data_IF_323641002800
#
_entry.id   IF_323641002800
#
_cell.length_a   1.000
_cell.length_b   1.000
_cell.length_c   1.000
_cell.angle_alpha   90.00
_cell.angle_beta   90.00
_cell.angle_gamma   90.00
#
_symmetry.space_group_name_H-M   'P 1'
#
loop_
_entity.id
_entity.type
_entity.pdbx_description
1 polymer ?
#
# COMPACT_ATOMS: atom_id res chain seq x y z
N UNK A 1 37.16 -8.21 -43.54
CA UNK A 1 36.01 -8.99 -44.00
C UNK A 1 34.82 -8.50 -42.97
N UNK A 2 34.02 -7.80 -43.08
CA UNK A 2 33.26 -6.94 -41.69
C UNK A 2 32.19 -7.60 -41.93
N UNK A 3 31.59 -7.98 -40.76
CA UNK A 3 30.41 -8.01 -40.48
C UNK A 3 29.25 -6.76 -39.37
N UNK A 4 28.81 -6.38 -40.42
CA UNK A 4 28.25 -5.09 -39.20
C UNK A 4 26.81 -5.44 -39.63
N UNK A 5 26.55 -6.25 -38.54
CA UNK A 5 24.49 -5.77 -38.00
C UNK A 5 24.00 -4.59 -38.48
N UNK A 6 23.01 -4.80 -39.07
CA UNK A 6 22.83 -3.75 -39.28
C UNK A 6 21.06 -3.90 -38.63
N UNK A 7 21.10 -2.87 -37.64
CA UNK A 7 20.15 -2.46 -36.97
C UNK A 7 18.99 -1.72 -37.53
N UNK A 8 18.09 -2.04 -38.22
CA UNK A 8 16.93 -1.25 -38.76
C UNK A 8 16.44 -0.85 -37.66
N UNK A 9 16.84 0.60 -37.43
CA UNK A 9 15.75 1.89 -36.59
C UNK A 9 14.60 2.06 -37.58
N UNK A 10 13.55 1.25 -36.95
CA UNK A 10 11.89 1.66 -37.95
C UNK A 10 11.77 2.49 -37.08
N UNK A 11 11.85 3.56 -37.78
CA UNK A 11 10.58 4.69 -38.31
C UNK A 11 9.07 4.98 -36.96
N UNK A 12 9.92 5.92 -35.81
CA UNK A 12 8.51 6.32 -35.09
C UNK A 12 8.56 7.82 -35.49
N UNK A 13 7.98 7.58 -36.43
CA UNK A 13 8.58 9.45 -37.24
C UNK A 13 8.71 10.76 -37.11
N UNK A 14 9.50 11.23 -37.72
CA UNK A 14 9.40 12.99 -37.42
C UNK A 14 8.17 13.91 -37.38
N UNK A 15 7.48 13.01 -38.32
CA UNK A 15 6.14 13.58 -37.66
C UNK A 15 5.46 13.89 -36.31
N UNK A 16 5.10 12.71 -35.73
CA UNK A 16 5.02 12.61 -34.63
C UNK A 16 6.39 13.82 -33.53
N UNK A 17 7.64 13.93 -33.70
CA UNK A 17 7.57 14.83 -32.66
C UNK A 17 7.73 16.22 -33.57
N UNK A 18 7.27 16.26 -34.63
CA UNK A 18 6.99 17.91 -35.22
C UNK A 18 5.57 18.21 -34.72
N UNK A 19 4.46 17.37 -34.87
CA UNK A 19 3.43 17.45 -33.74
C UNK A 19 2.94 18.04 -32.86
N UNK A 20 4.11 17.48 -31.65
CA UNK A 20 4.56 17.32 -30.03
C UNK A 20 4.51 18.94 -30.15
N UNK A 21 6.30 19.33 -31.17
CA UNK A 21 6.89 20.58 -31.04
C UNK A 21 5.84 21.81 -31.39
N UNK A 22 4.73 21.50 -32.64
CA UNK A 22 3.99 22.38 -32.97
C UNK A 22 2.68 22.72 -31.54
N UNK A 23 2.76 21.82 -31.05
CA UNK A 23 1.41 21.76 -30.13
C UNK A 23 1.51 22.32 -28.77
N UNK A 24 3.37 22.22 -28.26
CA UNK A 24 3.95 22.64 -27.75
C UNK A 24 4.47 24.05 -27.77
N UNK A 25 5.01 24.87 -29.11
CA UNK A 25 5.16 25.98 -29.50
C UNK A 25 3.89 26.40 -29.31
N UNK A 26 2.58 25.87 -30.08
CA UNK A 26 1.27 26.75 -29.93
C UNK A 26 0.49 27.13 -28.57
N UNK A 27 0.85 26.69 -27.74
CA UNK A 27 0.50 25.99 -26.12
C UNK A 27 1.57 27.39 -25.46
N UNK A 28 2.51 27.54 -25.38
CA UNK A 28 3.33 28.43 -25.25
C UNK A 28 3.40 29.78 -25.89
N UNK A 29 2.39 30.05 -27.42
CA UNK A 29 2.26 31.52 -27.75
C UNK A 29 0.68 31.81 -27.04
N UNK A 30 0.07 30.60 -26.62
CA UNK A 30 -1.28 31.22 -26.12
C UNK A 30 -1.18 31.35 -24.36
N UNK A 31 -0.07 30.77 -23.85
CA UNK A 31 0.29 31.08 -22.48
C UNK A 31 0.64 32.87 -22.06
N UNK A 32 1.74 33.08 -23.48
CA UNK A 32 2.43 34.72 -23.40
C UNK A 32 1.33 35.58 -23.87
N UNK A 33 0.49 35.00 -24.85
CA UNK A 33 -0.93 36.21 -25.03
C UNK A 33 -1.87 35.95 -23.85
N UNK A 34 -1.87 34.75 -23.03
CA UNK A 34 -3.01 35.02 -21.69
C UNK A 34 -2.37 36.01 -20.87
N UNK A 35 -1.07 35.99 -20.35
CA UNK A 35 -0.32 36.48 -19.27
C UNK A 35 -0.29 38.04 -19.62
N UNK A 36 0.17 38.44 -20.84
CA UNK A 36 -0.20 39.96 -21.29
C UNK A 36 -1.63 40.38 -21.61
N UNK A 37 -2.54 39.77 -20.86
CA UNK A 37 -3.94 40.47 -21.32
C UNK A 37 -4.54 40.34 -19.55
N UNK A 38 -4.03 39.14 -18.88
CA UNK A 38 -4.47 39.57 -17.72
C UNK A 38 -4.32 40.62 -16.68
N UNK A 39 -3.02 41.43 -17.14
CA UNK A 39 -3.18 42.63 -16.53
C UNK A 39 -4.02 43.78 -16.71
N UNK A 40 -4.95 43.73 -17.71
CA UNK A 40 -5.87 44.76 -17.67
C UNK A 40 -7.47 44.60 -17.53
N UNK A 41 -7.46 43.50 -17.56
CA UNK A 41 -9.33 43.78 -17.31
C UNK A 41 -10.28 42.30 -16.86
N UNK A 42 -10.24 42.71 -15.55
CA UNK A 42 -10.76 40.91 -15.02
C UNK A 42 -12.27 40.83 -14.90
N UNK A 43 -13.33 41.84 -15.52
CA UNK A 43 -14.45 41.29 -15.66
C UNK A 43 -15.08 40.85 -16.70
N UNK A 44 -14.67 41.24 -18.00
CA UNK A 44 -14.79 40.32 -19.49
C UNK A 44 -14.19 39.42 -19.87
N UNK A 45 -13.27 38.81 -19.10
CA UNK A 45 -12.38 37.50 -19.39
C UNK A 45 -13.00 36.51 -18.76
N UNK A 46 -13.51 36.61 -17.95
CA UNK A 46 -14.39 35.64 -17.25
C UNK A 46 -15.83 35.07 -18.31
N UNK A 47 -16.39 35.71 -18.81
CA UNK A 47 -17.54 35.16 -19.59
C UNK A 47 -17.09 34.95 -20.62
N UNK A 48 -15.87 35.36 -21.57
CA UNK A 48 -15.04 34.96 -23.07
C UNK A 48 -14.40 33.68 -22.91
N UNK A 49 -13.98 32.94 -21.29
CA UNK A 49 -12.94 31.94 -21.25
C UNK A 49 -14.49 31.43 -21.00
N UNK A 50 -15.12 31.51 -20.45
CA UNK A 50 -16.44 30.39 -20.16
C UNK A 50 -17.08 29.96 -21.70
N UNK A 51 -16.95 30.74 -22.62
CA UNK A 51 -17.39 30.24 -24.02
C UNK A 51 -16.18 29.60 -24.83
N UNK A 52 -15.21 29.80 -24.85
CA UNK A 52 -13.72 29.81 -25.38
C UNK A 52 -13.68 28.36 -24.65
N UNK A 53 -13.87 28.09 -23.31
CA UNK A 53 -13.50 26.41 -22.69
C UNK A 53 -14.69 25.79 -22.84
N UNK A 54 -15.68 25.98 -23.55
CA UNK A 54 -16.80 25.59 -24.30
C UNK A 54 -16.52 25.30 -25.51
N UNK A 55 -15.82 25.39 -26.47
CA UNK A 55 -15.70 25.37 -27.57
C UNK A 55 -14.74 24.83 -28.10
N UNK A 56 -13.79 24.75 -27.15
CA UNK A 56 -12.06 23.75 -27.05
C UNK A 56 -12.38 22.91 -26.67
N UNK A 57 -13.01 22.54 -26.03
CA UNK A 57 -13.37 20.93 -25.15
C UNK A 57 -14.22 19.79 -26.04
N UNK A 58 -15.48 20.71 -27.07
CA UNK A 58 -16.55 20.25 -27.10
C UNK A 58 -15.59 19.35 -28.40
N UNK A 59 -14.94 19.17 -28.96
CA UNK A 59 -14.21 18.20 -29.93
C UNK A 59 -13.58 17.09 -28.85
N UNK A 60 -13.09 17.08 -27.79
CA UNK A 60 -13.14 15.98 -26.83
C UNK A 60 -14.34 15.38 -26.10
N UNK A 61 -15.04 16.13 -26.25
CA UNK A 61 -16.28 15.77 -25.50
C UNK A 61 -16.57 14.42 -26.25
N UNK A 62 -16.61 15.01 -27.34
CA UNK A 62 -17.36 13.70 -28.47
C UNK A 62 -16.56 12.48 -28.96
N UNK A 63 -15.29 12.52 -27.84
CA UNK A 63 -14.44 11.00 -27.94
C UNK A 63 -14.71 10.39 -26.77
N UNK A 64 -15.31 10.80 -25.59
CA UNK A 64 -16.13 10.34 -24.58
C UNK A 64 -17.64 10.18 -24.67
N UNK A 65 -18.12 10.70 -25.26
CA UNK A 65 -19.53 10.67 -25.63
C UNK A 65 -19.87 8.88 -25.94
N UNK A 66 -19.60 7.96 -25.62
CA UNK A 66 -20.04 6.21 -25.61
C UNK A 66 -21.73 7.03 -25.64
N UNK A 67 -21.93 6.65 -27.42
CA UNK A 67 -23.71 6.39 -27.65
C UNK A 67 -23.61 5.84 -27.35
N UNK A 68 -24.96 4.59 -27.15
CA UNK A 68 -25.33 3.41 -26.06
C UNK A 68 -25.40 2.17 -26.84
N UNK A 69 -24.02 1.98 -27.81
CA UNK A 69 -23.37 0.57 -27.93
C UNK A 69 -21.98 0.60 -27.49
N UNK A 70 -21.62 1.01 -26.73
CA UNK A 70 -20.18 0.79 -25.93
C UNK A 70 -20.34 -0.29 -25.62
N UNK A 71 -19.34 -1.48 -26.24
CA UNK A 71 -19.46 -2.89 -25.39
C UNK A 71 -19.30 -2.99 -24.11
N UNK A 72 -20.08 -3.51 -22.74
CA UNK A 72 -19.93 -3.29 -21.57
C UNK A 72 -18.53 -3.36 -20.95
N UNK A 73 -18.06 -2.25 -20.45
CA UNK A 73 -16.94 -2.15 -20.02
C UNK A 73 -17.03 -3.73 -19.30
N UNK A 74 -15.24 -4.26 -19.31
CA UNK A 74 -14.71 -5.33 -18.65
C UNK A 74 -14.66 -5.16 -17.38
N UNK A 75 -15.60 -5.81 -16.34
CA UNK A 75 -15.46 -5.72 -15.03
C UNK A 75 -14.05 -6.06 -15.15
N UNK A 76 -12.83 -5.22 -14.30
CA UNK A 76 -12.07 -5.71 -13.74
C UNK A 76 -11.98 -6.35 -12.50
N UNK A 77 -11.53 -7.47 -12.11
CA UNK A 77 -11.84 -8.12 -10.65
C UNK A 77 -11.04 -7.07 -9.87
N UNK A 78 -11.36 -6.78 -8.75
CA UNK A 78 -10.48 -6.38 -7.64
C UNK A 78 -8.95 -7.08 -7.43
N UNK A 79 -7.90 -5.83 -7.64
CA UNK A 79 -6.70 -6.21 -7.14
C UNK A 79 -6.68 -7.15 -6.09
N UNK A 80 -7.08 -6.42 -4.80
CA UNK A 80 -7.40 -7.38 -3.44
C UNK A 80 -8.74 -7.68 -3.25
N UNK A 81 -8.79 -9.08 -2.65
CA UNK A 81 -10.08 -9.16 -1.86
C UNK A 81 -10.25 -8.40 -0.59
N UNK A 82 -9.22 -8.52 0.17
CA UNK A 82 -8.82 -7.96 1.20
C UNK A 82 -8.20 -6.67 1.42
N UNK A 83 -7.93 -5.60 2.36
CA UNK A 83 -6.92 -4.71 3.01
C UNK A 83 -6.98 -4.93 4.83
N UNK A 84 -5.87 -4.90 4.87
CA UNK A 84 -5.48 -5.28 6.10
C UNK A 84 -4.55 -3.99 6.18
N UNK A 85 -4.56 -3.29 7.25
CA UNK A 85 -3.97 -1.88 7.79
C UNK A 85 -3.39 -2.28 9.45
N UNK A 86 -2.27 -1.88 9.45
CA UNK A 86 -2.03 -2.44 11.26
C UNK A 86 -0.43 -1.20 11.16
N UNK A 87 -0.79 -0.65 12.77
CA UNK A 87 0.24 0.33 13.06
C UNK A 87 1.00 -0.21 14.11
N UNK A 88 2.00 -0.03 14.33
CA UNK A 88 3.17 -0.50 15.26
C UNK A 88 4.40 0.24 15.48
N UNK A 89 5.18 -0.24 16.25
CA UNK A 89 6.50 0.41 16.84
C UNK A 89 7.41 -0.47 16.44
N UNK A 90 8.55 0.33 16.03
CA UNK A 90 10.01 -0.16 15.73
C UNK A 90 10.41 -0.85 17.04
N UNK A 91 10.58 -1.98 16.77
CA UNK A 91 11.07 -3.10 18.15
C UNK A 91 9.91 -3.99 18.20
N UNK A 92 8.49 -3.66 18.33
CA UNK A 92 7.57 -4.36 18.55
C UNK A 92 7.07 -5.72 17.66
N UNK A 93 6.52 -6.49 17.89
CA UNK A 93 6.65 -7.70 17.58
C UNK A 93 4.82 -7.61 17.51
N UNK A 94 4.75 -7.80 16.21
CA UNK A 94 2.89 -7.75 16.02
C UNK A 94 2.23 -9.33 15.36
N UNK A 95 1.04 -9.27 15.74
CA UNK A 95 0.11 -10.72 15.55
C UNK A 95 -0.83 -10.22 14.59
N UNK A 96 -0.95 -10.26 13.71
CA UNK A 96 -2.41 -10.09 12.44
C UNK A 96 -3.00 -10.85 12.30
N UNK A 97 -4.37 -11.18 12.49
CA UNK A 97 -5.39 -12.21 12.71
C UNK A 97 -6.20 -11.81 10.94
N UNK A 98 -6.56 -12.84 10.37
CA UNK A 98 -7.40 -12.94 9.43
C UNK A 98 -8.03 -13.64 9.20
N UNK A 99 -9.31 -14.13 8.67
CA UNK A 99 -10.15 -15.27 8.67
C UNK A 99 -10.46 -15.88 7.24
N UNK A 100 -10.26 -17.12 6.31
CA UNK A 100 -10.34 -17.34 5.51
C UNK A 100 -12.01 -18.33 5.45
N UNK A 101 -12.75 -17.82 4.72
CA UNK A 101 -13.95 -18.54 4.86
C UNK A 101 -14.61 -19.23 3.56
N UNK A 102 -15.07 -20.59 3.58
CA UNK A 102 -15.71 -21.21 2.30
C UNK A 102 -17.27 -20.94 2.63
N UNK A 103 -17.09 -20.05 1.24
CA UNK A 103 -18.61 -20.10 0.93
C UNK A 103 -19.33 -20.99 -0.02
N UNK A 104 -19.12 -22.07 0.01
CA UNK A 104 -19.60 -23.08 -0.90
C UNK A 104 -19.89 -24.31 -0.74
N UNK A 105 -20.82 -25.13 -1.03
CA UNK A 105 -21.37 -26.55 -0.85
C UNK A 105 -20.24 -27.19 -0.88
N UNK A 106 -19.53 -26.80 -1.16
CA UNK A 106 -17.93 -28.37 -1.34
C UNK A 106 -16.91 -27.76 -0.50
N UNK A 107 -16.11 -28.88 -0.13
CA UNK A 107 -15.15 -28.92 0.53
C UNK A 107 -14.05 -28.21 -0.16
N UNK A 108 -13.08 -26.97 0.18
CA UNK A 108 -11.95 -26.25 -0.47
C UNK A 108 -11.10 -26.55 0.33
N UNK A 109 -9.35 -26.43 -0.25
CA UNK A 109 -8.52 -26.51 -0.19
C UNK A 109 -7.46 -25.30 -0.50
N UNK A 110 -7.28 -24.28 0.39
CA UNK A 110 -6.30 -22.78 0.14
C UNK A 110 -4.94 -23.17 0.73
N UNK A 111 -4.03 -22.77 -0.44
CA UNK A 111 -2.77 -22.53 -0.10
C UNK A 111 -2.77 -21.37 0.28
N UNK A 112 -1.91 -20.73 1.30
CA UNK A 112 -1.68 -19.95 1.86
C UNK A 112 -0.16 -19.25 1.85
N UNK A 113 0.24 -18.12 0.81
CA UNK A 113 1.34 -17.82 1.09
C UNK A 113 1.60 -16.62 1.02
N UNK A 114 2.49 -16.03 0.80
CA UNK A 114 2.97 -14.44 0.85
C UNK A 114 3.66 -13.79 0.02
N UNK A 115 3.76 -12.69 -0.32
CA UNK A 115 5.14 -11.59 -1.26
C UNK A 115 5.75 -11.41 -0.05
N UNK A 116 6.73 -10.78 -0.89
CA UNK A 116 7.70 -10.08 0.05
C UNK A 116 7.15 -9.18 0.85
N UNK A 117 7.58 -8.55 2.24
CA UNK A 117 7.15 -7.12 2.77
C UNK A 117 8.26 -6.58 2.07
N UNK A 118 7.81 -5.06 1.43
CA UNK A 118 8.68 -4.14 0.82
C UNK A 118 8.33 -2.99 1.51
N UNK A 119 9.06 -2.23 1.27
CA UNK A 119 9.35 -0.48 1.88
C UNK A 119 7.95 0.11 0.64
N UNK A 120 8.27 1.40 0.45
CA UNK A 120 7.63 2.38 -0.32
C UNK A 120 8.56 2.58 -1.97
N UNK A 121 10.09 2.24 -1.17
CA UNK A 121 11.03 2.40 -2.46
C UNK A 121 11.49 1.04 -3.30
N UNK A 122 10.24 0.12 -2.79
CA UNK A 122 10.26 -1.04 -3.40
C UNK A 122 11.65 -2.01 -2.65
N UNK A 123 12.30 -1.49 -1.34
CA UNK A 123 13.33 -2.36 -0.95
C UNK A 123 12.80 -3.25 0.03
N UNK A 124 13.31 -4.74 0.19
CA UNK A 124 12.66 -5.08 1.13
C UNK A 124 12.66 -5.21 2.52
N UNK A 125 11.78 -5.65 3.53
CA UNK A 125 11.97 -5.15 4.47
C UNK A 125 12.67 -6.19 5.43
N UNK A 126 13.64 -5.33 6.32
CA UNK A 126 14.48 -6.55 7.36
C UNK A 126 14.27 -7.86 8.09
N UNK A 127 12.95 -8.35 7.95
CA UNK A 127 12.44 -9.18 8.52
C UNK A 127 10.87 -9.40 7.50
N UNK A 128 10.57 -10.74 7.11
CA UNK A 128 9.29 -11.28 6.33
C UNK A 128 8.24 -11.88 7.39
N UNK A 129 7.28 -11.60 7.57
CA UNK A 129 6.00 -11.93 7.80
C UNK A 129 6.24 -13.49 7.92
N UNK A 130 5.34 -14.06 8.87
CA UNK A 130 5.65 -15.49 9.21
C UNK A 130 4.07 -16.50 9.54
N UNK A 131 3.40 -16.64 8.31
CA UNK A 131 2.19 -17.29 8.27
C UNK A 131 2.15 -18.59 9.37
N UNK A 132 1.48 -18.72 10.16
CA UNK A 132 1.21 -19.87 11.24
C UNK A 132 0.63 -21.24 10.33
N UNK A 133 -0.18 -21.07 9.44
CA UNK A 133 -0.72 -22.18 8.68
C UNK A 133 0.06 -21.96 7.13
N UNK A 134 0.60 -22.87 6.41
CA UNK A 134 0.68 -22.40 5.19
C UNK A 134 -0.03 -23.28 4.00
N UNK A 135 -1.52 -23.84 4.64
CA UNK A 135 -2.78 -24.45 3.84
C UNK A 135 -3.60 -24.15 5.14
N UNK A 136 -5.11 -24.04 4.49
CA UNK A 136 -6.23 -24.74 4.72
C UNK A 136 -7.42 -25.44 4.12
N UNK A 137 -7.81 -26.39 4.95
CA UNK A 137 -9.04 -27.15 4.19
C UNK A 137 -10.32 -26.96 5.24
N UNK A 138 -11.52 -26.27 4.30
CA UNK A 138 -12.03 -25.83 5.13
C UNK A 138 -13.48 -26.74 4.37
N UNK A 139 -14.11 -27.19 5.02
CA UNK A 139 -15.28 -28.18 5.20
C UNK A 139 -16.81 -26.82 4.58
N UNK A 140 -17.75 -27.52 3.85
CA UNK A 140 -19.05 -26.61 3.59
C UNK A 140 -18.92 -25.13 4.34
N UNK A 141 -19.16 -23.53 3.94
CA UNK A 141 -19.70 -22.64 4.70
C UNK A 141 -19.01 -22.69 6.34
N UNK A 142 -17.65 -23.23 6.48
CA UNK A 142 -16.55 -22.90 7.53
C UNK A 142 -15.91 -22.02 7.17
N UNK A 143 -15.54 -21.37 8.15
CA UNK A 143 -13.75 -20.53 8.74
C UNK A 143 -13.09 -20.76 9.73
N UNK A 144 -11.82 -20.49 8.84
CA UNK A 144 -10.48 -20.65 10.03
C UNK A 144 -9.71 -19.57 9.83
N UNK A 145 -9.66 -19.33 10.75
CA UNK A 145 -8.57 -18.29 11.15
C UNK A 145 -6.82 -18.81 10.99
N UNK A 146 -6.08 -17.83 10.42
CA UNK A 146 -5.25 -17.40 10.10
C UNK A 146 -3.94 -16.43 10.85
N UNK A 147 -2.98 -16.81 11.38
CA UNK A 147 -2.61 -15.64 12.29
C UNK A 147 -1.24 -15.17 11.68
N UNK A 148 -1.00 -14.04 11.16
CA UNK A 148 0.38 -13.78 10.38
C UNK A 148 1.49 -13.13 11.84
N UNK A 149 2.74 -13.41 12.07
CA UNK A 149 3.48 -12.66 13.10
C UNK A 149 4.71 -11.96 12.25
N UNK A 150 5.11 -10.72 12.78
CA UNK A 150 5.27 -9.93 12.22
C UNK A 150 6.51 -9.34 13.05
N UNK A 151 7.81 -9.37 13.18
CA UNK A 151 9.15 -8.85 14.23
C UNK A 151 9.72 -7.13 13.48
N UNK A 152 9.48 -6.25 14.12
CA UNK A 152 10.11 -5.29 13.67
C UNK A 152 11.13 -4.49 14.28
N UNK A 153 11.90 -5.59 15.13
CA UNK A 153 13.09 -5.29 15.62
C UNK A 153 14.22 -4.21 14.88
N UNK A 154 14.44 -4.49 13.79
CA UNK A 154 15.24 -3.82 12.77
C UNK A 154 14.48 -3.27 11.55
N UNK A 155 13.78 -2.89 11.79
CA UNK A 155 13.07 -2.20 10.86
C UNK A 155 13.23 -0.29 11.22
N UNK A 156 13.09 0.31 10.11
CA UNK A 156 13.27 1.61 9.85
C UNK A 156 11.55 2.05 10.44
N UNK A 157 11.78 3.28 10.28
CA UNK A 157 10.12 4.01 10.60
C UNK A 157 9.36 4.17 8.81
N UNK A 158 8.30 4.09 8.70
CA UNK A 158 8.08 3.95 7.17
C UNK A 158 6.51 3.17 7.17
N UNK A 159 6.23 2.97 5.72
CA UNK A 159 5.04 2.07 5.38
C UNK A 159 5.89 1.27 4.80
N UNK A 160 5.36 -0.29 5.13
CA UNK A 160 5.70 -1.09 4.45
C UNK A 160 4.57 -2.29 3.99
N UNK A 161 4.27 -2.75 2.78
CA UNK A 161 3.46 -3.31 1.85
C UNK A 161 3.88 -4.79 1.28
N UNK A 162 2.80 -5.68 1.67
CA UNK A 162 2.62 -7.07 1.13
C UNK A 162 1.48 -7.77 0.67
N UNK A 163 1.41 -8.58 0.09
CA UNK A 163 0.63 -9.43 -0.48
C UNK A 163 0.20 -11.12 -0.22
N UNK A 164 -0.28 -11.06 1.07
CA UNK A 164 -1.10 -12.30 1.14
C UNK A 164 -1.69 -13.22 -0.07
N UNK A 165 -1.67 -14.01 -0.38
CA UNK A 165 -1.63 -14.79 -1.63
C UNK A 165 -2.60 -16.55 -0.73
N UNK A 166 -3.96 -16.30 -1.72
CA UNK A 166 -4.74 -17.60 -0.90
C UNK A 166 -4.71 -18.12 -2.60
N UNK A 167 -4.32 -19.22 -2.91
CA UNK A 167 -4.62 -19.88 -3.84
C UNK A 167 -5.10 -21.63 -3.96
N UNK A 168 -5.87 -20.91 -4.54
CA UNK A 168 -7.24 -22.57 -4.91
C UNK A 168 -7.00 -23.02 -5.87
N UNK A 169 -6.11 -24.31 -6.62
CA UNK A 169 -5.94 -24.52 -7.79
C UNK A 169 -4.67 -23.69 -8.77
N UNK A 170 -5.56 -23.32 -9.45
CA UNK A 170 -4.54 -22.48 -10.59
C UNK A 170 -5.05 -21.04 -10.06
N UNK A 171 -5.69 -20.25 -9.36
CA UNK A 171 -6.39 -19.13 -9.02
C UNK A 171 -5.71 -18.66 -8.09
N UNK A 172 -5.20 -17.46 -8.10
CA UNK A 172 -4.47 -16.63 -6.90
C UNK A 172 -5.50 -15.15 -6.46
N UNK A 173 -5.59 -15.29 -5.48
CA UNK A 173 -6.50 -14.36 -4.81
C UNK A 173 -5.50 -13.55 -4.23
N UNK A 174 -5.65 -12.26 -3.68
CA UNK A 174 -4.54 -11.44 -2.72
C UNK A 174 -5.51 -10.99 -1.62
N UNK A 175 -4.79 -10.42 -0.53
CA UNK A 175 -5.38 -9.75 0.24
C UNK A 175 -3.70 -9.11 0.96
N UNK A 176 -3.91 -7.70 0.33
CA UNK A 176 -3.44 -6.40 0.62
C UNK A 176 -3.12 -5.73 2.13
N UNK A 177 -1.78 -5.91 2.24
CA UNK A 177 -1.28 -5.52 3.74
C UNK A 177 -0.59 -4.61 3.75
N UNK A 178 -0.55 -3.58 4.66
CA UNK A 178 -0.06 -2.16 4.86
C UNK A 178 0.15 -2.44 6.01
N UNK A 179 1.94 -2.15 6.41
CA UNK A 179 1.94 -1.48 8.04
C UNK A 179 2.87 -0.65 7.83
N UNK A 180 2.33 0.40 9.10
CA UNK A 180 2.97 1.14 9.29
C UNK A 180 3.78 1.57 10.80
N UNK A 181 4.62 1.51 10.12
CA UNK A 181 6.03 1.47 11.48
C UNK A 181 6.48 2.42 12.11
N UNK A 182 5.51 3.15 13.27
CA UNK A 182 6.25 4.42 13.63
C UNK A 182 7.31 4.32 14.45
N UNK A 183 8.05 5.21 14.69
CA UNK A 183 9.50 5.25 15.80
C UNK A 183 8.79 6.78 17.00
N UNK A 184 7.87 5.51 17.68
CA UNK A 184 7.30 6.12 19.15
C UNK A 184 7.62 5.51 20.57
N UNK A 185 8.22 6.61 21.28
CA UNK A 185 8.59 5.72 22.80
C UNK A 185 7.84 5.16 23.38
N UNK A 186 8.37 3.55 23.55
CA UNK A 186 7.06 3.15 24.59
C UNK A 186 6.61 3.68 25.69
N UNK A 187 5.75 3.15 26.41
CA UNK A 187 5.59 3.13 27.58
C UNK A 187 6.79 3.06 28.58
N UNK A 188 7.65 4.26 29.12
CA UNK A 188 8.40 3.82 29.85
C UNK A 188 8.34 4.04 30.94
N UNK A 189 8.53 2.55 31.96
CA UNK A 189 7.91 2.80 33.49
C UNK A 189 9.57 2.04 34.32
N UNK A 190 9.28 3.05 35.43
CA UNK A 190 10.48 3.46 36.35
C UNK A 190 9.77 2.76 37.31
N UNK A 191 10.39 1.39 37.69
CA UNK A 191 10.30 0.89 38.78
C UNK A 191 10.73 1.90 39.96
N UNK A 192 9.84 1.63 40.91
CA UNK A 192 10.20 2.58 42.19
C UNK A 192 10.68 1.58 43.30
N UNK A 193 11.87 2.28 43.83
CA UNK A 193 12.19 1.25 44.80
C UNK A 193 11.56 1.43 46.43
N UNK A 194 10.44 0.19 46.38
CA UNK A 194 9.20 -0.09 47.40
C UNK A 194 9.74 0.07 48.93
N UNK A 195 11.55 -0.49 49.20
CA UNK A 195 11.36 -0.40 50.81
C UNK A 195 11.72 0.68 51.22
N UNK A 196 12.23 2.42 49.81
CA UNK A 196 12.49 3.38 50.79
C UNK A 196 10.97 4.00 51.25
N UNK A 197 10.00 3.75 50.13
CA UNK A 197 8.46 4.43 50.75
C UNK A 197 7.77 3.44 51.61
N UNK A 198 7.80 2.44 52.13
CA UNK A 198 7.38 1.41 52.65
C UNK A 198 5.38 1.33 52.23
N UNK A 199 5.39 0.98 50.85
CA UNK A 199 4.22 1.40 50.17
C UNK A 199 3.77 0.20 49.93
N UNK A 200 3.06 -0.73 50.50
CA UNK A 200 2.02 -2.09 49.99
C UNK A 200 1.44 -1.67 49.05
N UNK A 201 1.54 -1.91 47.63
CA UNK A 201 0.64 -1.52 46.72
C UNK A 201 0.47 -3.88 46.43
N UNK A 202 -0.71 -3.79 47.00
CA UNK A 202 -1.38 -4.57 46.41
C UNK A 202 -0.23 -6.03 46.34
N UNK A 203 -0.68 -7.12 47.52
CA UNK A 203 -0.40 -8.36 47.90
C UNK A 203 0.70 -9.26 46.98
N UNK A 204 1.65 -8.31 46.18
CA UNK A 204 2.18 -9.78 45.92
C UNK A 204 3.66 -9.75 47.11
N UNK A 205 3.61 -9.67 48.09
CA UNK A 205 4.20 -9.88 49.36
C UNK A 205 4.60 -11.15 49.37
N UNK A 206 5.39 -11.81 48.32
CA UNK A 206 6.36 -13.22 49.61
C UNK A 206 7.37 -13.25 48.68
N UNK A 207 7.61 -13.44 47.26
CA UNK A 207 8.34 -14.24 45.98
C UNK A 207 9.85 -13.84 45.63
N UNK A 208 10.20 -12.20 46.02
CA UNK A 208 11.78 -11.77 45.29
C UNK A 208 11.87 -10.74 46.36
N UNK A 209 12.25 -11.09 47.74
CA UNK A 209 13.54 -10.71 48.34
C UNK A 209 14.54 -11.76 48.30
N UNK A 210 15.89 -11.76 47.72
CA UNK A 210 17.07 -12.70 47.83
C UNK A 210 17.65 -11.97 49.30
N UNK A 211 17.21 -12.45 50.50
CA UNK A 211 17.42 -12.26 51.80
C UNK A 211 19.31 -12.23 51.48
N UNK A 212 20.05 -11.58 51.86
CA UNK A 212 21.88 -12.05 51.57
C UNK A 212 21.80 -12.60 52.85
N UNK A 213 22.54 -14.15 52.26
CA UNK A 213 22.67 -15.16 53.43
C UNK A 213 23.06 -15.07 54.94
N UNK A 214 22.29 -15.09 56.02
CA UNK A 214 22.90 -15.07 57.19
C UNK A 214 24.09 -14.84 57.24
N UNK A 215 25.12 -14.44 57.67
CA UNK A 215 26.59 -14.33 58.44
C UNK A 215 26.47 -15.28 59.66
N UNK A 216 27.04 -16.62 59.27
CA UNK A 216 27.13 -17.47 60.44
C UNK A 216 28.29 -17.01 60.72
N UNK A 217 28.32 -15.62 62.18
CA UNK A 217 29.18 -15.75 63.12
C UNK A 217 29.35 -14.39 63.54
#
# INVERSE_FOLDING_TARGET
MDNKINLQSNILSGEAMKNLQTLTDMSMEFYGNLLNNVVGNNTQFGKNLAQLSKAVLDPYRNLYSCSDNCPPKEECPPHCLATLHRRAMVGERIVIPFNVRNGCGETKTYRVGMRDLMDRDGKMATAQPLLNKPSVTLSPYTSERILLTLDLANFAAGTYAAEIVLRENEFNQNICLTVEVADSDGIVVNPQEEKKYKLKWQSWKSHYYCEPGRSKT
#
